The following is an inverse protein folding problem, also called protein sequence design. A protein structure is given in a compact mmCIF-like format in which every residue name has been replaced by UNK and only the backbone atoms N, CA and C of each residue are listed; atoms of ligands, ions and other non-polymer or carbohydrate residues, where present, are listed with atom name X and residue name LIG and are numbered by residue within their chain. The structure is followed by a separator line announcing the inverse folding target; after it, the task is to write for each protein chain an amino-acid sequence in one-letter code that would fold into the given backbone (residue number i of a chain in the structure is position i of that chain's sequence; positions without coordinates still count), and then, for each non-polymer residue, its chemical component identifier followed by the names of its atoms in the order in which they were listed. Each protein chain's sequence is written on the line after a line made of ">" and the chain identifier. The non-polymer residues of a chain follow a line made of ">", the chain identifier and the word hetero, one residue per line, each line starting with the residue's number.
data_IF_684242678291
#
_entry.id   IF_684242678291
#
_cell.length_a   1.000
_cell.length_b   1.000
_cell.length_c   1.000
_cell.angle_alpha   90.00
_cell.angle_beta   90.00
_cell.angle_gamma   90.00
#
_symmetry.space_group_name_H-M   'P 1'
#
loop_
_entity.id
_entity.type
_entity.pdbx_description
1 polymer ?
#
# COMPACT_ATOMS: atom_id res chain seq x y z
N UNK A 1 0.19 -17.73 0.29
CA UNK A 1 0.67 -16.93 0.88
C UNK A 1 -0.01 -16.52 2.22
N UNK A 2 1.05 -16.15 3.14
CA UNK A 2 0.34 -15.61 4.27
C UNK A 2 0.25 -14.21 4.56
N UNK A 3 -0.86 -13.58 5.63
CA UNK A 3 -1.38 -12.14 5.40
C UNK A 3 0.19 -11.05 5.56
N UNK A 4 0.83 -11.67 6.19
CA UNK A 4 2.37 -10.98 6.61
C UNK A 4 3.09 -11.23 5.29
N UNK A 5 3.09 -12.17 4.16
CA UNK A 5 3.73 -11.83 2.95
C UNK A 5 3.45 -10.86 1.86
N UNK A 6 2.08 -11.30 2.30
CA UNK A 6 0.66 -10.33 1.10
C UNK A 6 1.54 -8.62 2.06
N UNK A 7 1.30 -8.20 3.13
CA UNK A 7 1.59 -7.01 3.83
C UNK A 7 2.89 -6.41 2.99
N UNK A 8 4.01 -7.38 3.08
CA UNK A 8 4.79 -6.77 2.80
C UNK A 8 4.92 -6.24 1.34
N UNK A 9 4.41 -7.05 0.53
CA UNK A 9 4.10 -7.26 -1.29
C UNK A 9 3.54 -5.69 -1.47
N UNK A 10 2.49 -5.47 -0.37
CA UNK A 10 2.22 -4.05 -0.71
C UNK A 10 2.53 -3.26 -0.32
N UNK A 11 3.39 -3.08 0.82
CA UNK A 11 3.75 -1.96 1.23
C UNK A 11 5.43 -1.72 -0.03
N UNK A 12 5.68 -2.64 -0.97
CA UNK A 12 6.82 -2.79 -1.45
C UNK A 12 6.09 -1.94 -2.59
N UNK A 13 4.89 -2.67 -3.42
CA UNK A 13 4.16 -1.61 -4.41
C UNK A 13 3.94 -0.58 -4.12
N UNK A 14 3.61 0.32 -2.81
CA UNK A 14 3.50 1.36 -2.11
C UNK A 14 4.30 2.43 -2.31
N UNK A 15 5.83 1.59 -1.81
CA UNK A 15 6.87 2.79 -1.69
C UNK A 15 7.73 2.66 -3.50
N UNK A 16 7.29 1.78 -4.22
CA UNK A 16 7.59 2.11 -5.95
C UNK A 16 6.88 2.67 -6.51
N UNK A 17 5.44 3.20 -6.35
CA UNK A 17 4.32 4.46 -6.62
C UNK A 17 5.16 5.24 -6.18
N UNK A 18 5.23 5.33 -4.86
CA UNK A 18 5.78 6.81 -4.31
C UNK A 18 7.06 7.34 -5.03
N UNK A 19 8.02 6.23 -4.98
CA UNK A 19 8.91 6.54 -5.79
C UNK A 19 9.12 7.05 -7.03
N UNK A 20 7.93 6.56 -7.77
CA UNK A 20 8.12 6.96 -9.47
C UNK A 20 6.91 8.32 -9.37
N UNK A 21 6.43 9.08 -8.25
CA UNK A 21 5.44 9.88 -8.23
C UNK A 21 6.23 11.28 -8.45
N UNK A 22 6.27 11.61 -9.97
CA UNK A 22 6.96 13.05 -9.93
C UNK A 22 6.46 14.26 -9.77
N UNK A 23 7.41 14.99 -8.64
CA UNK A 23 6.94 16.17 -7.87
C UNK A 23 5.84 17.44 -8.60
N UNK A 24 5.35 17.18 -10.56
CA UNK A 24 4.60 17.85 -10.94
C UNK A 24 4.20 16.79 -11.78
N UNK A 25 3.19 16.54 -11.92
CA UNK A 25 2.44 16.01 -12.36
C UNK A 25 1.56 14.51 -12.24
N UNK A 26 0.64 14.37 -10.64
CA UNK A 26 0.10 13.45 -10.38
C UNK A 26 -1.06 13.20 -11.49
N UNK A 27 -0.98 11.60 -11.98
CA UNK A 27 -1.93 11.31 -12.81
C UNK A 27 -2.99 10.58 -11.63
N UNK A 28 -4.09 11.23 -11.99
CA UNK A 28 -5.32 11.16 -10.55
C UNK A 28 -4.95 9.66 -9.85
N UNK A 29 -5.23 8.20 -11.19
CA UNK A 29 -5.48 6.74 -11.22
C UNK A 29 -3.45 6.46 -9.90
N UNK A 30 -2.93 7.02 -10.06
CA UNK A 30 -1.94 6.82 -9.66
C UNK A 30 -2.23 6.97 -8.12
N UNK A 31 -2.49 8.59 -7.69
CA UNK A 31 -3.03 8.42 -6.59
C UNK A 31 -4.25 7.60 -5.74
N UNK A 32 -5.18 7.64 -6.76
CA UNK A 32 -6.63 6.86 -5.99
C UNK A 32 -6.00 5.29 -5.62
N UNK A 33 -5.04 4.75 -6.73
CA UNK A 33 -4.13 3.61 -6.34
C UNK A 33 -3.09 3.47 -4.62
N UNK A 34 -2.37 4.68 -4.52
CA UNK A 34 -1.80 5.02 -3.36
C UNK A 34 -2.99 4.72 -2.20
N UNK A 35 -3.96 5.23 -2.13
CA UNK A 35 -4.73 5.50 -0.93
C UNK A 35 -5.45 4.31 -1.13
N UNK A 36 -6.01 3.49 -1.80
CA UNK A 36 -6.22 1.82 -2.16
C UNK A 36 -5.23 1.12 -1.17
N UNK A 37 -4.30 1.39 -1.61
CA UNK A 37 -2.99 0.55 -0.92
C UNK A 37 -2.94 0.82 0.54
N UNK A 38 -3.03 2.26 0.36
CA UNK A 38 -2.76 2.78 1.98
C UNK A 38 -3.91 2.10 3.40
N UNK A 39 -4.95 1.98 2.39
CA UNK A 39 -6.08 1.33 3.23
C UNK A 39 -6.30 0.09 3.37
N UNK A 40 -5.41 -0.70 2.00
CA UNK A 40 -5.74 -2.35 2.36
C UNK A 40 -4.39 -2.63 3.25
N UNK A 41 -3.28 -1.91 3.73
CA UNK A 41 -2.25 -1.77 4.46
C UNK A 41 -2.79 -1.91 5.94
N UNK A 42 -3.24 -0.98 5.84
CA UNK A 42 -4.05 -0.33 7.40
C UNK A 42 -4.89 -1.78 8.03
N UNK A 43 -6.06 -2.10 6.96
CA UNK A 43 -6.52 -3.05 7.13
C UNK A 43 -5.77 -4.27 7.43
N UNK A 44 -4.79 -4.71 6.85
CA UNK A 44 -4.32 -6.11 7.00
C UNK A 44 -3.21 -6.06 8.15
N UNK A 45 -2.82 -4.79 8.37
CA UNK A 45 -1.88 -4.08 9.68
C UNK A 45 -2.90 -4.84 11.07
N UNK A 46 -4.12 -4.14 10.85
CA UNK A 46 -5.39 -4.49 11.69
C UNK A 46 -5.26 -5.99 12.52
N UNK A 47 -6.06 -6.18 11.21
CA UNK A 47 -5.91 -8.23 11.44
C UNK A 47 -5.09 -8.77 12.18
N UNK A 48 -3.85 -8.69 11.55
CA UNK A 48 -2.60 -9.26 12.22
C UNK A 48 -2.14 -8.97 13.32
N UNK A 49 -2.61 -7.69 13.96
CA UNK A 49 -2.07 -7.41 15.32
C UNK A 49 -3.65 -7.52 16.48
N UNK A 50 -4.66 -7.80 16.02
CA UNK A 50 -5.67 -8.87 16.22
C UNK A 50 -5.76 -10.05 16.86
N UNK A 51 -4.99 -10.05 16.06
CA UNK A 51 -4.52 -11.81 15.78
C UNK A 51 -3.32 -12.43 16.55
N UNK A 52 -3.31 -11.79 17.50
CA UNK A 52 -1.85 -11.42 18.25
C UNK A 52 -2.53 -12.18 19.92
#
# INVERSE_FOLDING_TARGET
>A
MNDAQYLAELERELEQLQKQLPKHGLKSSMLTRIDELEEEIAELKKKLGESK
#
